data_IF_208991277219
#
_entry.id   IF_208991277219
#
_cell.length_a   1.000
_cell.length_b   1.000
_cell.length_c   1.000
_cell.angle_alpha   90.00
_cell.angle_beta   90.00
_cell.angle_gamma   90.00
#
_symmetry.space_group_name_H-M   'P 1'
#
loop_
_entity.id
_entity.type
_entity.pdbx_description
1 polymer ?
#
# COMPACT_ATOMS: atom_id res chain seq x y z
N UNK A 1 27.59 -4.76 -18.49
CA UNK A 1 26.08 -4.69 -18.57
C UNK A 1 25.48 -2.93 -17.99
N UNK A 2 24.78 -2.72 -19.36
CA UNK A 2 24.41 -1.48 -19.49
C UNK A 2 22.82 -1.61 -19.06
N UNK A 3 22.16 -0.13 -17.50
CA UNK A 3 20.84 -0.05 -16.82
C UNK A 3 20.74 1.78 -17.00
N UNK A 4 19.33 2.13 -17.14
CA UNK A 4 18.98 2.99 -16.94
C UNK A 4 18.77 3.55 -15.60
N UNK A 5 18.80 4.71 -15.22
CA UNK A 5 18.07 5.31 -13.63
C UNK A 5 16.70 5.45 -14.07
N UNK A 6 16.30 4.63 -13.13
CA UNK A 6 14.39 4.59 -12.96
C UNK A 6 14.14 5.88 -12.61
N UNK A 7 14.42 6.76 -12.43
CA UNK A 7 14.39 8.33 -11.86
C UNK A 7 14.10 9.44 -13.12
N UNK A 8 15.21 8.98 -13.23
CA UNK A 8 15.89 10.34 -14.97
C UNK A 8 16.12 9.57 -16.27
N UNK A 9 16.34 7.98 -16.14
CA UNK A 9 16.66 7.56 -17.60
C UNK A 9 18.25 7.85 -18.02
N UNK A 10 19.32 8.42 -17.25
CA UNK A 10 20.46 8.45 -17.18
C UNK A 10 21.25 7.45 -17.56
N UNK A 11 21.98 6.33 -18.47
CA UNK A 11 22.35 5.54 -19.07
C UNK A 11 23.44 5.44 -17.83
N UNK A 12 23.88 4.54 -17.03
CA UNK A 12 24.78 3.59 -16.23
C UNK A 12 25.85 2.32 -16.58
N UNK A 13 27.02 2.01 -16.48
CA UNK A 13 27.66 0.81 -16.80
C UNK A 13 27.73 0.10 -15.23
N UNK A 14 27.24 -0.96 -15.62
CA UNK A 14 27.34 -1.21 -14.26
C UNK A 14 28.26 -2.96 -13.87
N UNK A 15 29.62 -2.87 -13.45
CA UNK A 15 30.09 -3.79 -13.10
C UNK A 15 29.56 -5.18 -13.75
N UNK A 16 30.23 -6.30 -14.31
CA UNK A 16 29.57 -7.44 -14.92
C UNK A 16 29.74 -8.10 -13.57
N UNK A 17 30.81 -8.24 -12.77
CA UNK A 17 31.21 -8.82 -11.92
C UNK A 17 30.37 -9.36 -10.55
N UNK A 18 30.09 -7.66 -10.44
CA UNK A 18 29.20 -7.26 -9.58
C UNK A 18 27.40 -8.04 -9.59
N UNK A 19 27.19 -7.68 -10.61
CA UNK A 19 25.89 -8.45 -11.13
C UNK A 19 25.98 -10.19 -11.60
N UNK A 20 26.66 -10.33 -11.74
CA UNK A 20 27.26 -11.84 -11.45
C UNK A 20 26.59 -12.22 -10.02
N UNK A 21 27.46 -11.94 -8.88
CA UNK A 21 27.05 -12.12 -7.78
C UNK A 21 25.70 -12.14 -7.27
N UNK A 22 24.93 -10.93 -7.00
CA UNK A 22 23.77 -11.01 -6.45
C UNK A 22 22.78 -10.36 -7.38
N UNK A 23 21.12 -11.00 -7.29
CA UNK A 23 20.18 -11.06 -7.76
C UNK A 23 19.83 -9.41 -8.12
N UNK A 24 20.10 -8.86 -7.37
CA UNK A 24 19.96 -7.30 -7.12
C UNK A 24 21.03 -6.30 -6.80
N UNK A 25 20.84 -5.27 -8.09
CA UNK A 25 22.06 -4.26 -7.37
C UNK A 25 21.81 -3.37 -7.90
N UNK A 26 22.16 -2.37 -6.39
CA UNK A 26 21.23 -1.08 -6.52
C UNK A 26 22.88 -0.26 -6.79
N UNK A 27 22.51 1.16 -7.38
CA UNK A 27 23.44 1.97 -7.57
C UNK A 27 23.41 3.51 -7.43
N UNK A 28 23.67 4.75 -6.77
CA UNK A 28 23.63 5.67 -6.94
C UNK A 28 23.85 6.89 -8.42
N UNK A 29 22.74 7.42 -8.98
CA UNK A 29 22.68 7.96 -10.03
C UNK A 29 23.71 9.16 -10.08
N UNK A 30 24.75 9.28 -11.13
CA UNK A 30 25.67 9.95 -10.88
C UNK A 30 24.94 11.85 -11.44
N UNK A 31 23.79 11.79 -12.24
CA UNK A 31 22.89 12.60 -12.26
C UNK A 31 21.59 13.06 -11.45
N UNK A 32 21.32 12.22 -11.00
CA UNK A 32 20.04 12.67 -10.02
C UNK A 32 20.58 12.29 -8.60
N UNK A 33 21.52 11.95 -8.53
CA UNK A 33 21.57 11.11 -6.85
C UNK A 33 20.93 10.38 -6.10
N UNK A 34 19.70 9.79 -7.23
CA UNK A 34 18.82 9.24 -6.04
C UNK A 34 19.26 7.32 -5.90
N UNK A 35 19.39 6.76 -5.43
CA UNK A 35 19.41 5.13 -5.73
C UNK A 35 18.85 4.62 -6.56
N UNK A 36 19.26 3.49 -7.48
CA UNK A 36 18.26 2.74 -8.33
C UNK A 36 18.73 1.54 -7.94
N UNK A 37 17.93 0.55 -7.64
CA UNK A 37 17.77 -0.89 -7.72
C UNK A 37 17.63 -1.26 -8.72
N UNK A 38 18.23 -2.28 -9.65
CA UNK A 38 17.83 -3.64 -10.39
C UNK A 38 17.75 -4.75 -10.37
N UNK A 39 16.96 -5.35 -10.88
CA UNK A 39 17.01 -6.95 -10.77
C UNK A 39 17.27 -7.20 -12.06
N UNK A 40 18.45 -8.47 -11.99
CA UNK A 40 19.20 -9.10 -13.00
C UNK A 40 18.29 -10.33 -13.00
N UNK A 41 17.52 -10.72 -14.13
CA UNK A 41 16.57 -11.58 -14.98
C UNK A 41 17.91 -12.59 -15.30
N UNK A 42 18.07 -13.63 -14.58
CA UNK A 42 19.16 -14.46 -14.92
C UNK A 42 18.02 -15.46 -16.36
N UNK A 43 18.21 -14.88 -17.49
CA UNK A 43 17.89 -15.60 -18.38
C UNK A 43 18.64 -17.14 -19.16
N UNK A 44 17.92 -18.33 -18.22
CA UNK A 44 18.03 -19.33 -18.52
C UNK A 44 17.64 -19.66 -19.97
N UNK A 45 18.53 -19.82 -21.01
CA UNK A 45 18.28 -20.51 -22.22
C UNK A 45 17.44 -21.58 -22.43
N UNK A 46 16.59 -21.13 -22.95
CA UNK A 46 15.19 -22.44 -23.28
C UNK A 46 15.03 -21.41 -24.93
N UNK A 47 15.29 -21.87 -25.88
CA UNK A 47 14.68 -21.58 -27.26
C UNK A 47 13.26 -21.83 -27.21
N UNK A 48 12.76 -20.67 -27.33
CA UNK A 48 11.35 -20.96 -27.54
C UNK A 48 10.90 -20.42 -29.37
N UNK A 49 10.46 -21.86 -29.39
CA UNK A 49 9.95 -21.73 -30.59
C UNK A 49 8.96 -20.62 -30.94
N UNK A 50 8.96 -19.46 -31.61
CA UNK A 50 8.07 -19.07 -32.46
C UNK A 50 7.46 -18.96 -32.52
N UNK A 51 5.94 -19.63 -32.26
CA UNK A 51 4.96 -19.54 -33.45
C UNK A 51 3.95 -18.16 -33.61
N UNK A 52 3.62 -18.29 -34.94
CA UNK A 52 3.36 -16.88 -35.31
C UNK A 52 1.73 -17.00 -34.67
N UNK A 53 1.87 -15.46 -34.01
CA UNK A 53 1.05 -14.92 -33.57
C UNK A 53 -0.42 -14.74 -34.16
N UNK A 54 -1.89 -15.37 -34.36
CA UNK A 54 -2.84 -14.84 -35.32
C UNK A 54 -3.17 -13.27 -35.20
N UNK A 55 -3.40 -12.96 -36.00
CA UNK A 55 -4.02 -11.13 -36.47
C UNK A 55 -4.67 -10.95 -35.60
N UNK A 56 -4.48 -9.82 -34.87
CA UNK A 56 -5.17 -9.30 -34.04
C UNK A 56 -6.66 -8.65 -35.28
N UNK A 57 -7.86 -9.29 -35.81
CA UNK A 57 -8.88 -8.78 -35.42
C UNK A 57 -9.73 -7.92 -34.64
N UNK A 58 -9.68 -6.85 -34.92
CA UNK A 58 -10.59 -6.02 -34.20
C UNK A 58 -11.68 -6.52 -33.50
N UNK A 59 -10.94 -6.95 -32.38
CA UNK A 59 -12.33 -7.13 -31.38
C UNK A 59 -13.03 -5.55 -30.87
N UNK A 60 -14.43 -6.10 -31.14
CA UNK A 60 -15.19 -4.74 -30.53
C UNK A 60 -14.40 -4.33 -28.88
N UNK A 61 -14.78 -3.28 -28.44
CA UNK A 61 -14.98 -2.55 -27.35
C UNK A 61 -16.20 -3.16 -26.44
N UNK A 62 -16.15 -4.34 -26.32
CA UNK A 62 -17.26 -4.76 -24.82
C UNK A 62 -15.78 -4.86 -24.36
N UNK A 63 -15.97 -3.81 -22.97
CA UNK A 63 -16.22 -4.11 -22.01
C UNK A 63 -15.30 -5.10 -20.90
N UNK A 64 -14.50 -5.60 -21.17
CA UNK A 64 -14.01 -6.77 -20.06
C UNK A 64 -13.81 -5.67 -18.78
N UNK A 65 -15.17 -5.84 -18.14
CA UNK A 65 -14.84 -5.51 -16.85
C UNK A 65 -13.68 -6.50 -16.52
N UNK A 66 -12.49 -6.14 -15.87
CA UNK A 66 -11.53 -6.45 -14.79
C UNK A 66 -12.67 -6.86 -14.09
N UNK A 67 -12.49 -7.99 -13.78
CA UNK A 67 -13.24 -9.06 -12.71
C UNK A 67 -11.95 -8.82 -11.57
N UNK A 68 -12.41 -7.93 -10.59
CA UNK A 68 -12.03 -7.27 -9.73
C UNK A 68 -11.74 -8.65 -8.46
N UNK A 69 -11.37 -9.02 -8.45
CA UNK A 69 -11.71 -11.00 -7.75
C UNK A 69 -12.07 -9.53 -6.04
N UNK A 70 -13.55 -10.29 -6.04
CA UNK A 70 -13.91 -9.95 -4.87
C UNK A 70 -12.83 -9.02 -3.25
N UNK A 71 -12.64 -8.04 -3.11
CA UNK A 71 -11.86 -7.71 -2.06
C UNK A 71 -12.35 -7.73 -0.72
N UNK A 72 -13.61 -8.08 -1.10
CA UNK A 72 -14.48 -8.69 0.29
C UNK A 72 -14.36 -10.01 1.08
N UNK A 73 -13.40 -10.76 0.10
CA UNK A 73 -13.83 -12.42 0.74
C UNK A 73 -13.13 -12.19 2.07
N UNK A 74 -14.01 -12.46 3.27
CA UNK A 74 -13.24 -12.61 4.59
C UNK A 74 -13.44 -11.09 5.57
N UNK A 75 -13.82 -10.39 4.91
CA UNK A 75 -14.04 -8.90 5.99
C UNK A 75 -15.42 -9.38 6.64
N UNK A 76 -15.10 -9.25 8.03
CA UNK A 76 -16.22 -9.14 9.14
C UNK A 76 -15.96 -8.47 10.42
N UNK A 77 -16.81 -8.04 10.63
CA UNK A 77 -16.92 -7.55 12.38
C UNK A 77 -17.02 -8.94 13.17
N UNK A 78 -15.88 -8.89 14.13
CA UNK A 78 -16.33 -9.73 15.11
C UNK A 78 -17.32 -9.89 15.98
N UNK A 79 -17.93 -11.28 15.95
CA UNK A 79 -19.61 -11.18 16.31
C UNK A 79 -19.12 -10.83 18.43
N UNK A 80 -19.92 -10.08 19.02
CA UNK A 80 -19.78 -10.00 20.38
C UNK A 80 -18.77 -8.94 20.69
N UNK A 81 -18.18 -7.81 19.40
CA UNK A 81 -16.85 -6.79 20.06
C UNK A 81 -17.00 -5.97 18.74
N UNK A 82 -16.80 -4.91 19.53
CA UNK A 82 -16.84 -3.38 18.79
C UNK A 82 -15.27 -3.24 18.25
N UNK A 83 -15.40 -2.73 17.70
CA UNK A 83 -13.86 -2.04 16.86
C UNK A 83 -13.96 -1.04 17.00
N UNK A 84 -13.49 -0.31 18.08
CA UNK A 84 -13.31 1.40 18.42
C UNK A 84 -11.88 1.79 17.90
N UNK A 85 -12.21 2.78 17.23
CA UNK A 85 -10.77 3.67 17.00
C UNK A 85 -10.73 5.03 17.28
N UNK A 86 -10.30 4.96 18.59
CA UNK A 86 -9.81 6.28 19.27
C UNK A 86 -8.75 7.22 19.19
N UNK A 87 -9.17 8.58 18.75
CA UNK A 87 -8.05 9.67 18.65
C UNK A 87 -7.58 10.23 19.61
N UNK A 88 -6.28 10.10 19.47
CA UNK A 88 -5.35 9.71 21.07
C UNK A 88 -4.89 11.47 21.10
N UNK A 89 -4.59 11.92 19.74
CA UNK A 89 -3.65 13.04 19.36
C UNK A 89 -4.03 14.02 18.24
N UNK A 90 -4.51 15.00 18.14
CA UNK A 90 -4.67 16.28 17.00
C UNK A 90 -5.34 16.86 17.25
N UNK A 91 -6.18 17.39 16.19
CA UNK A 91 -7.43 18.12 16.19
C UNK A 91 -8.55 17.82 17.09
N UNK A 92 -8.48 16.33 16.35
CA UNK A 92 -10.34 15.73 17.17
C UNK A 92 -9.93 14.56 18.36
N UNK A 93 -9.07 15.02 19.00
CA UNK A 93 -8.29 14.32 20.13
C UNK A 93 -9.62 13.93 21.02
N UNK A 94 -9.69 12.83 21.42
CA UNK A 94 -10.74 12.12 22.49
C UNK A 94 -12.33 11.80 21.82
N UNK A 95 -12.19 11.63 20.03
CA UNK A 95 -12.92 10.97 19.32
C UNK A 95 -13.22 9.52 19.58
N UNK A 96 -14.15 8.86 19.88
CA UNK A 96 -14.30 7.33 19.42
C UNK A 96 -14.81 7.16 18.09
N UNK A 97 -14.72 6.69 17.46
CA UNK A 97 -15.57 6.17 16.10
C UNK A 97 -15.23 4.21 16.06
N UNK A 98 -16.69 3.64 16.28
CA UNK A 98 -17.31 2.38 16.55
C UNK A 98 -17.10 2.07 15.15
N UNK A 99 -16.50 1.14 14.45
CA UNK A 99 -16.42 0.83 13.44
C UNK A 99 -18.06 -0.62 12.78
N UNK A 100 -18.57 0.71 12.30
CA UNK A 100 -20.36 -0.37 11.56
C UNK A 100 -19.52 -1.12 10.39
N UNK A 101 -18.74 -1.13 9.35
CA UNK A 101 -18.25 -2.05 8.76
C UNK A 101 -17.08 -2.52 8.29
N UNK A 102 -16.78 -3.67 7.71
CA UNK A 102 -16.05 -4.19 7.91
C UNK A 102 -14.42 -3.51 7.17
N UNK A 103 -14.91 -2.74 6.42
CA UNK A 103 -13.66 -2.03 5.59
C UNK A 103 -14.21 -0.52 5.58
N UNK A 104 -13.31 0.66 6.47
CA UNK A 104 -13.44 1.63 6.37
C UNK A 104 -12.46 2.73 6.33
N UNK A 105 -12.69 3.72 5.61
CA UNK A 105 -11.71 4.37 4.66
C UNK A 105 -11.94 5.50 5.85
N UNK A 106 -10.11 5.87 6.42
CA UNK A 106 -10.59 6.94 7.02
C UNK A 106 -9.62 8.25 6.11
N UNK A 107 -10.09 9.75 6.10
CA UNK A 107 -9.32 10.60 5.61
C UNK A 107 -9.99 11.95 5.93
N UNK A 108 -10.08 12.97 5.44
CA UNK A 108 -10.33 14.20 6.03
C UNK A 108 -11.55 14.75 5.42
N UNK A 109 -11.92 14.35 4.29
CA UNK A 109 -13.29 14.61 3.71
C UNK A 109 -13.48 13.20 2.88
N UNK A 110 -15.33 12.83 2.74
CA UNK A 110 -16.03 11.88 1.95
C UNK A 110 -15.71 10.53 2.58
N UNK A 111 -14.64 10.82 3.75
CA UNK A 111 -14.38 9.08 3.89
C UNK A 111 -15.48 8.90 5.06
N UNK A 112 -15.14 7.50 5.28
CA UNK A 112 -16.59 6.68 6.46
C UNK A 112 -16.26 7.46 7.72
N UNK A 113 -14.81 7.91 8.17
CA UNK A 113 -14.78 8.34 9.32
C UNK A 113 -13.67 9.65 8.96
N UNK A 114 -14.37 10.64 8.92
CA UNK A 114 -13.51 12.13 8.41
C UNK A 114 -12.90 12.64 9.58
N UNK A 115 -11.86 12.85 9.76
CA UNK A 115 -10.96 13.60 10.52
C UNK A 115 -11.07 14.82 9.89
N UNK A 116 -11.06 16.03 10.92
CA UNK A 116 -10.61 17.16 10.56
C UNK A 116 -9.05 17.74 10.57
N UNK A 117 -7.82 17.70 9.83
CA UNK A 117 -6.66 17.40 10.06
C UNK A 117 -6.24 17.84 8.66
N UNK A 118 -5.48 18.85 8.35
CA UNK A 118 -4.94 19.61 7.11
C UNK A 118 -4.19 18.36 6.41
N UNK A 119 -3.37 18.12 7.45
CA UNK A 119 -2.40 17.01 6.98
C UNK A 119 -2.65 15.63 6.32
N UNK A 120 -3.80 14.94 6.44
CA UNK A 120 -4.39 14.35 6.31
C UNK A 120 -5.72 14.05 4.73
N UNK A 121 -4.80 13.00 3.63
CA UNK A 121 -5.57 13.59 2.67
C UNK A 121 -6.83 13.01 2.91
N UNK A 122 -7.59 13.29 1.49
CA UNK A 122 -9.03 13.33 1.36
C UNK A 122 -9.65 11.51 1.75
N UNK A 123 -8.74 10.18 0.87
CA UNK A 123 -8.94 8.89 1.73
C UNK A 123 -7.88 9.30 1.62
N UNK A 124 -6.94 8.86 3.00
CA UNK A 124 -5.62 8.71 3.81
C UNK A 124 -5.08 7.02 3.85
N UNK A 125 -6.31 6.32 4.65
CA UNK A 125 -6.23 5.31 4.83
C UNK A 125 -7.71 3.95 5.13
N UNK A 126 -7.37 3.03 4.83
CA UNK A 126 -8.47 1.93 5.04
C UNK A 126 -7.95 1.26 6.23
N UNK A 127 -9.15 0.83 6.77
CA UNK A 127 -8.86 0.14 8.44
C UNK A 127 -9.87 -1.59 7.13
N UNK A 128 -9.35 -2.84 7.49
CA UNK A 128 -9.84 -3.80 7.50
C UNK A 128 -9.82 -4.67 8.05
N UNK A 129 -11.05 -5.27 8.69
CA UNK A 129 -10.98 -5.76 10.02
C UNK A 129 -11.78 -7.35 9.48
N UNK A 130 -11.03 -8.70 9.77
CA UNK A 130 -11.27 -9.87 9.61
C UNK A 130 -11.50 -10.60 10.58
N UNK A 131 -12.82 -10.53 11.42
CA UNK A 131 -12.49 -11.22 12.82
C UNK A 131 -12.27 -10.31 13.95
N UNK A 132 -10.80 -10.91 14.13
CA UNK A 132 -10.31 -10.26 14.93
C UNK A 132 -8.97 -9.65 14.75
N UNK A 133 -8.36 -9.78 13.32
CA UNK A 133 -7.24 -9.01 12.52
C UNK A 133 -8.16 -8.12 12.01
N UNK A 134 -7.03 -7.08 12.10
CA UNK A 134 -7.43 -5.43 11.62
C UNK A 134 -6.39 -5.21 11.18
N UNK A 135 -6.35 -4.57 9.90
CA UNK A 135 -5.41 -4.45 8.48
C UNK A 135 -5.83 -3.34 8.19
N UNK A 136 -4.53 -2.14 8.88
CA UNK A 136 -4.36 -0.82 8.19
C UNK A 136 -3.57 -1.21 6.54
N UNK A 137 -4.20 -0.38 6.06
CA UNK A 137 -3.27 0.20 4.78
C UNK A 137 -3.41 1.48 3.80
N UNK A 138 -2.30 1.65 3.54
CA UNK A 138 -2.25 3.44 3.27
C UNK A 138 -2.75 3.99 1.95
N UNK A 139 -3.80 4.43 1.61
CA UNK A 139 -4.18 4.84 -0.08
C UNK A 139 -3.20 5.75 -0.67
N UNK A 140 -2.09 5.83 -0.96
CA UNK A 140 -0.97 6.54 -1.16
C UNK A 140 -1.19 7.66 -0.82
N UNK A 141 -1.46 8.12 0.37
CA UNK A 141 -1.47 9.35 0.95
C UNK A 141 0.00 10.33 0.95
N UNK A 142 -0.55 11.59 1.05
CA UNK A 142 0.47 12.59 0.76
C UNK A 142 1.75 12.78 1.70
N UNK A 143 1.03 12.09 3.17
CA UNK A 143 1.95 12.40 3.87
C UNK A 143 2.45 10.98 4.62
N UNK A 144 1.88 9.99 4.51
CA UNK A 144 2.24 8.75 4.55
C UNK A 144 1.16 8.70 5.88
N UNK A 145 1.24 6.94 6.12
CA UNK A 145 0.70 5.99 7.44
C UNK A 145 1.99 5.90 8.07
N UNK A 146 2.08 6.13 9.42
CA UNK A 146 2.81 5.86 10.40
C UNK A 146 2.88 4.48 11.29
N UNK A 147 3.48 3.57 11.63
CA UNK A 147 2.95 3.10 12.35
C UNK A 147 3.98 2.22 13.38
N UNK A 148 4.42 2.21 14.66
CA UNK A 148 5.74 1.83 15.47
C UNK A 148 6.87 3.10 15.09
N UNK A 149 6.46 4.13 14.39
CA UNK A 149 7.06 5.29 14.56
C UNK A 149 7.86 4.85 12.76
N UNK A 150 7.76 3.98 11.62
CA UNK A 150 8.15 3.52 10.24
C UNK A 150 7.02 4.06 9.79
N UNK A 151 7.15 4.20 8.32
CA UNK A 151 6.23 4.82 7.58
C UNK A 151 5.55 3.45 6.83
N UNK A 152 4.49 3.48 7.11
CA UNK A 152 3.65 1.98 6.62
C UNK A 152 2.85 1.99 5.14
N UNK A 153 2.83 1.20 4.47
CA UNK A 153 1.88 0.82 3.61
C UNK A 153 1.36 -0.10 3.61
N UNK A 154 1.12 -1.14 4.93
CA UNK A 154 -0.13 -2.16 5.17
C UNK A 154 0.75 -2.54 6.92
N UNK A 155 0.06 -2.18 7.77
CA UNK A 155 -0.06 -3.02 8.87
C UNK A 155 -1.43 -4.07 9.60
N UNK A 156 -0.24 -5.05 10.05
CA UNK A 156 -1.72 -5.52 11.29
C UNK A 156 -1.79 -5.08 12.60
N UNK A 157 -2.95 -4.68 12.92
CA UNK A 157 -3.21 -3.54 14.30
C UNK A 157 -3.49 -4.85 15.29
N UNK A 158 -3.08 -4.85 16.59
CA UNK A 158 -3.75 -5.24 17.75
C UNK A 158 -4.46 -4.81 18.43
N UNK A 159 -4.80 -5.38 19.61
CA UNK A 159 -5.71 -4.68 20.38
C UNK A 159 -4.72 -3.23 21.23
N UNK A 160 -4.81 -2.19 21.31
CA UNK A 160 -4.20 -1.32 21.96
C UNK A 160 -3.19 -0.41 21.05
N UNK A 161 -2.99 -1.47 19.81
CA UNK A 161 -1.92 -0.58 18.25
C UNK A 161 -1.86 0.53 18.02
N UNK A 162 -0.97 1.58 18.18
CA UNK A 162 -1.54 3.38 17.80
C UNK A 162 -0.97 3.00 16.67
N UNK A 163 -1.42 3.96 15.63
CA UNK A 163 -0.98 4.45 14.11
C UNK A 163 -1.35 5.95 13.81
N UNK A 164 -0.38 6.67 13.64
CA UNK A 164 -0.80 7.86 13.13
C UNK A 164 -0.59 8.26 11.83
N UNK A 165 -2.00 9.49 11.22
CA UNK A 165 -2.05 9.90 9.85
C UNK A 165 -1.90 10.81 9.98
N UNK A 166 -0.98 12.34 9.17
CA UNK A 166 -1.08 13.50 9.71
C UNK A 166 -0.55 13.72 11.25
N UNK A 167 -1.05 15.22 11.54
CA UNK A 167 -0.79 14.95 12.78
C UNK A 167 -1.74 14.41 14.01
N UNK A 168 -2.72 13.64 13.76
CA UNK A 168 -3.55 12.83 14.42
C UNK A 168 -2.74 10.97 14.91
N UNK A 169 -3.09 10.71 15.95
CA UNK A 169 -2.55 9.71 16.31
C UNK A 169 -3.97 8.94 16.94
N UNK A 170 -4.39 7.80 16.27
CA UNK A 170 -4.95 6.75 16.78
C UNK A 170 -5.12 5.42 17.43
N UNK A 171 -5.83 5.14 18.70
CA UNK A 171 -5.90 3.62 19.01
C UNK A 171 -6.85 2.89 18.51
N UNK A 172 -6.38 1.42 18.24
CA UNK A 172 -7.47 0.33 17.98
C UNK A 172 -7.80 0.16 19.37
N UNK A 173 -8.89 -0.08 19.64
CA UNK A 173 -9.85 -0.87 21.14
C UNK A 173 -10.65 -1.91 20.63
N UNK A 174 -10.81 -3.17 21.12
CA UNK A 174 -11.94 -4.27 21.15
C UNK A 174 -12.82 -4.12 22.82
N UNK A 175 -13.70 -3.76 21.94
CA UNK A 175 -14.81 -3.70 23.51
C UNK A 175 -16.25 -4.88 23.36
N UNK A 176 -16.23 -5.21 24.07
CA UNK A 176 -17.26 -6.44 24.24
C UNK A 176 -18.63 -5.26 23.85
N UNK A 177 -19.41 -6.15 23.30
CA UNK A 177 -20.94 -5.12 23.36
C UNK A 177 -21.62 -5.62 24.25
#
# INVERSE_FOLDING_TARGET
>A
MQTGCIHCGQQHLLNDEAVAKHPKVSFRCTKCGLTTIVEVKRSVDQTVVISPMPSFARADASTQRLRLLPVDEGLRLPKGIDVVLTVESGPQANKSFTLSQPRTVIGRKGADIALDDPEISRHHCVVEVRERNVNLKDLDSTNGTFFEGERARAAVLQEGAMFRIGSSVIRVTFRPK
#
